data_IF_255136750037
#
_entry.id   IF_255136750037
#
_cell.length_a   1.000
_cell.length_b   1.000
_cell.length_c   1.000
_cell.angle_alpha   90.00
_cell.angle_beta   90.00
_cell.angle_gamma   90.00
#
_symmetry.space_group_name_H-M   'P 1'
#
loop_
_entity.id
_entity.type
_entity.pdbx_description
1 polymer ?
#
# COMPACT_ATOMS: atom_id res chain seq x y z
N UNK A 1 6.16 7.08 0.57
CA UNK A 1 5.20 8.15 0.66
C UNK A 1 5.64 9.58 -0.36
N UNK A 2 5.56 10.04 -1.25
CA UNK A 2 6.51 11.05 -1.90
C UNK A 2 5.60 11.88 -1.38
N UNK A 3 5.73 13.53 -1.57
CA UNK A 3 5.30 15.13 -1.24
C UNK A 3 3.67 15.02 -2.40
N UNK A 4 3.88 14.77 -3.54
CA UNK A 4 2.83 14.49 -4.40
C UNK A 4 2.02 13.23 -4.23
N UNK A 5 2.77 12.38 -4.38
CA UNK A 5 2.05 10.67 -4.46
C UNK A 5 2.05 9.56 -3.27
N UNK A 6 1.95 8.56 -3.87
CA UNK A 6 2.08 7.47 -3.14
C UNK A 6 2.35 6.27 -4.03
N UNK A 7 3.59 5.81 -4.13
CA UNK A 7 3.72 4.24 -5.13
C UNK A 7 3.75 2.83 -3.88
N UNK A 8 3.20 2.10 -4.86
CA UNK A 8 3.01 0.97 -4.29
C UNK A 8 3.47 0.07 -5.33
N UNK A 9 4.37 -1.11 -5.40
CA UNK A 9 5.11 -1.60 -5.82
C UNK A 9 4.95 -3.39 -5.37
N UNK A 10 4.59 -4.48 -6.23
CA UNK A 10 4.11 -5.43 -6.05
C UNK A 10 5.27 -6.66 -6.59
N UNK A 11 5.85 -6.99 -5.82
CA UNK A 11 6.60 -8.21 -6.16
C UNK A 11 6.17 -9.84 -5.67
N UNK A 12 6.98 -10.56 -6.43
CA UNK A 12 6.70 -11.93 -6.11
C UNK A 12 8.02 -12.73 -5.07
N UNK A 13 7.34 -13.51 -4.54
CA UNK A 13 8.41 -14.33 -3.69
C UNK A 13 9.49 -15.30 -4.27
N UNK A 14 10.18 -15.87 -4.01
CA UNK A 14 11.84 -16.44 -4.90
C UNK A 14 10.97 -17.80 -5.20
N UNK A 15 10.03 -18.67 -4.92
CA UNK A 15 9.33 -19.68 -5.18
C UNK A 15 8.50 -19.63 -6.43
N UNK A 16 8.81 -19.56 -7.67
CA UNK A 16 7.95 -19.73 -8.48
C UNK A 16 8.78 -21.01 -9.73
N UNK A 17 7.92 -22.09 -8.82
CA UNK A 17 7.47 -23.70 -10.11
C UNK A 17 8.27 -23.27 -10.80
N UNK A 18 8.72 -24.71 -11.99
CA UNK A 18 8.79 -24.73 -13.13
C UNK A 18 7.49 -25.16 -14.22
N UNK A 19 6.32 -24.74 -13.42
CA UNK A 19 5.32 -24.38 -14.77
C UNK A 19 4.15 -23.42 -14.09
N UNK A 20 3.87 -22.14 -14.83
CA UNK A 20 2.65 -21.58 -14.89
C UNK A 20 3.22 -20.18 -14.37
N UNK A 21 4.26 -19.52 -14.61
CA UNK A 21 4.82 -18.07 -14.49
C UNK A 21 3.78 -16.93 -14.71
N UNK A 22 2.81 -17.45 -15.63
CA UNK A 22 2.03 -16.22 -15.89
C UNK A 22 0.50 -16.09 -15.10
N UNK A 23 0.27 -17.75 -14.45
CA UNK A 23 -0.58 -17.80 -13.41
C UNK A 23 -0.65 -17.25 -12.38
N UNK A 24 0.87 -17.49 -12.08
CA UNK A 24 1.70 -16.72 -10.88
C UNK A 24 1.43 -15.71 -10.34
N UNK A 25 1.77 -14.95 -11.53
CA UNK A 25 1.38 -13.52 -11.70
C UNK A 25 0.36 -12.76 -11.14
N UNK A 26 -0.56 -13.20 -12.29
CA UNK A 26 -1.99 -12.88 -11.95
C UNK A 26 -2.49 -12.94 -10.85
N UNK A 27 -2.08 -14.61 -10.04
CA UNK A 27 -2.76 -14.50 -8.70
C UNK A 27 -2.22 -13.66 -7.86
N UNK A 28 -0.97 -13.21 -7.96
CA UNK A 28 -0.41 -12.51 -6.99
C UNK A 28 -0.64 -10.87 -7.00
N UNK A 29 -0.83 -10.72 -8.45
CA UNK A 29 -1.40 -9.21 -8.57
C UNK A 29 -3.11 -9.17 -8.18
N UNK A 30 -3.61 -10.39 -8.14
CA UNK A 30 -5.32 -10.42 -7.44
C UNK A 30 -5.20 -10.31 -6.58
N UNK A 31 -4.08 -10.61 -5.59
CA UNK A 31 -4.46 -10.68 -4.28
C UNK A 31 -4.08 -9.78 -3.58
N UNK A 32 -2.63 -8.79 -4.10
CA UNK A 32 -2.42 -7.32 -4.64
C UNK A 32 -3.53 -6.44 -4.38
N UNK A 33 -4.75 -6.44 -5.19
CA UNK A 33 -5.49 -5.55 -5.03
C UNK A 33 -6.16 -5.47 -3.51
N UNK A 34 -6.79 -6.51 -2.82
CA UNK A 34 -7.13 -6.64 -2.03
C UNK A 34 -6.14 -6.12 -0.63
N UNK A 35 -5.14 -6.38 -0.63
CA UNK A 35 -4.01 -5.82 0.35
C UNK A 35 -4.03 -4.12 0.05
N UNK A 36 -3.72 -3.64 -1.36
CA UNK A 36 -3.89 -2.41 -1.82
C UNK A 36 -4.92 -1.90 -1.24
N UNK A 37 -6.29 -2.06 -1.09
CA UNK A 37 -7.34 -1.89 -0.66
C UNK A 37 -7.58 -1.43 0.65
N UNK A 38 -7.18 -2.68 1.39
CA UNK A 38 -7.30 -2.44 2.99
C UNK A 38 -6.14 -1.68 3.12
N UNK A 39 -5.14 -1.65 2.86
CA UNK A 39 -3.61 -0.59 3.06
C UNK A 39 -4.48 0.84 2.77
N UNK A 40 -4.94 1.22 1.64
CA UNK A 40 -5.33 2.84 1.68
C UNK A 40 -5.68 3.04 2.50
N UNK A 41 -7.09 2.32 3.13
CA UNK A 41 -7.60 2.64 4.30
C UNK A 41 -7.32 2.81 5.51
N UNK A 42 -6.22 1.63 6.29
CA UNK A 42 -5.76 1.45 7.33
C UNK A 42 -4.82 3.01 7.47
N UNK A 43 -4.13 3.02 6.26
CA UNK A 43 -2.77 3.68 6.51
C UNK A 43 -3.55 5.35 6.12
N UNK A 44 -4.56 5.70 5.73
CA UNK A 44 -5.28 6.95 5.17
C UNK A 44 -4.74 7.34 4.20
N UNK A 45 -4.25 6.58 3.22
CA UNK A 45 -3.30 7.67 1.79
C UNK A 45 -4.56 8.10 1.04
N UNK A 46 -3.76 8.75 0.69
CA UNK A 46 -5.05 10.04 -0.50
C UNK A 46 -4.19 10.73 -1.16
N UNK A 47 -4.82 11.50 -1.91
CA UNK A 47 -4.44 12.18 -3.34
C UNK A 47 -3.83 11.24 -4.90
N UNK A 48 -3.16 11.31 -5.32
CA UNK A 48 -2.46 10.47 -6.72
C UNK A 48 -1.58 9.06 -6.20
N UNK A 49 -2.09 7.97 -6.36
CA UNK A 49 -1.73 6.91 -5.87
C UNK A 49 -1.28 6.34 -7.46
N UNK A 50 0.02 5.49 -7.39
CA UNK A 50 0.57 5.00 -8.73
C UNK A 50 0.89 3.61 -8.08
N UNK A 51 0.00 2.55 -9.16
CA UNK A 51 0.58 1.29 -8.37
C UNK A 51 1.31 0.35 -9.57
N UNK A 52 2.62 -0.56 -9.41
CA UNK A 52 2.64 -0.63 -10.04
C UNK A 52 2.71 -2.26 -10.00
N UNK A 53 1.97 -3.03 -11.15
CA UNK A 53 1.67 -4.09 -10.73
C UNK A 53 3.06 -4.82 -11.69
N UNK A 54 2.59 -6.57 -11.32
CA UNK A 54 4.20 -7.00 -12.15
C UNK A 54 3.46 -7.56 -13.53
N UNK A 55 4.14 -7.30 -13.84
CA UNK A 55 3.83 -7.14 -16.20
C UNK A 55 3.06 -8.53 -16.03
N UNK A 56 2.12 -8.67 -17.18
CA UNK A 56 0.76 -9.15 -17.72
C UNK A 56 1.04 -9.21 -19.02
N UNK A 57 1.85 -9.99 -19.92
CA UNK A 57 0.74 -10.40 -21.25
C UNK A 57 -0.31 -10.02 -21.70
N UNK A 58 -1.13 -11.11 -20.68
CA UNK A 58 -2.59 -11.04 -20.81
C UNK A 58 -3.70 -9.91 -20.83
N UNK A 59 -4.14 -9.26 -21.70
CA UNK A 59 -4.75 -8.17 -21.86
C UNK A 59 -6.59 -8.68 -21.31
N UNK A 60 -6.82 -9.96 -20.76
CA UNK A 60 -7.95 -10.44 -20.03
C UNK A 60 -7.22 -10.30 -18.53
N UNK A 61 -5.94 -10.76 -18.27
CA UNK A 61 -5.34 -10.71 -16.60
C UNK A 61 -5.47 -9.25 -16.37
N UNK A 62 -4.86 -8.40 -17.16
CA UNK A 62 -5.17 -6.90 -16.73
C UNK A 62 -6.31 -6.13 -16.27
N UNK A 63 -7.46 -6.41 -17.50
CA UNK A 63 -8.83 -6.10 -17.00
C UNK A 63 -9.04 -7.02 -15.51
N UNK A 64 -8.99 -8.24 -15.62
CA UNK A 64 -9.48 -8.90 -14.39
C UNK A 64 -9.16 -8.26 -12.87
N UNK A 65 -7.39 -7.59 -13.44
CA UNK A 65 -7.07 -7.28 -11.90
C UNK A 65 -7.46 -5.90 -11.71
N UNK A 66 -7.08 -5.20 -12.67
CA UNK A 66 -8.42 -3.73 -12.71
C UNK A 66 -9.80 -4.11 -11.92
N UNK A 67 -10.69 -5.23 -12.54
CA UNK A 67 -11.98 -5.32 -11.99
C UNK A 67 -11.89 -5.33 -10.62
N UNK A 68 -11.07 -6.72 -9.99
CA UNK A 68 -10.69 -6.67 -8.83
C UNK A 68 -10.79 -5.87 -8.23
N UNK A 69 -9.35 -4.79 -8.60
CA UNK A 69 -9.28 -3.39 -7.46
C UNK A 69 -10.31 -2.86 -7.22
N UNK A 70 -11.13 -2.28 -8.63
CA UNK A 70 -12.49 -2.00 -8.35
C UNK A 70 -13.27 -1.89 -7.24
N UNK A 71 -13.29 -3.27 -7.36
CA UNK A 71 -14.18 -4.45 -6.14
C UNK A 71 -13.60 -4.26 -5.12
N UNK A 72 -12.17 -4.33 -4.70
CA UNK A 72 -11.95 -4.27 -4.03
C UNK A 72 -12.12 -2.92 -2.58
N UNK A 73 -11.99 -1.81 -3.67
CA UNK A 73 -12.10 -0.45 -3.05
C UNK A 73 -13.53 0.15 -3.05
N UNK A 74 -14.85 -0.70 -3.82
CA UNK A 74 -15.80 -0.06 -3.34
C UNK A 74 -16.36 -0.43 -1.81
N UNK A 75 -15.70 -0.99 -0.88
CA UNK A 75 -15.79 -1.08 0.44
C UNK A 75 -14.97 0.22 1.10
N UNK A 76 -14.34 1.13 0.47
CA UNK A 76 -14.00 2.58 0.88
C UNK A 76 -15.10 3.47 0.51
N UNK A 77 -14.77 4.17 1.94
CA UNK A 77 -16.17 5.12 1.97
C UNK A 77 -15.48 6.28 1.06
N UNK A 78 -14.26 6.78 1.20
CA UNK A 78 -13.58 7.56 0.63
C UNK A 78 -13.91 7.79 -0.88
N UNK A 79 -14.33 8.75 -1.90
CA UNK A 79 -14.22 8.76 -3.21
C UNK A 79 -12.87 8.35 -3.74
N UNK A 80 -13.29 6.94 -4.67
CA UNK A 80 -11.71 6.72 -5.50
C UNK A 80 -12.06 7.12 -7.18
N UNK A 81 -11.34 7.10 -7.67
CA UNK A 81 -11.02 7.12 -9.30
C UNK A 81 -10.03 6.35 -9.62
N UNK A 82 -10.06 5.18 -10.46
CA UNK A 82 -9.27 4.99 -10.89
C UNK A 82 -9.18 4.84 -12.96
N UNK A 83 -7.59 4.67 -12.98
CA UNK A 83 -7.45 5.00 -14.56
C UNK A 83 -6.87 3.50 -14.99
N UNK A 84 -7.15 3.26 -16.07
CA UNK A 84 -6.67 1.92 -16.72
C UNK A 84 -5.57 2.10 -16.82
N UNK A 85 -4.57 0.85 -16.60
CA UNK A 85 -3.37 0.71 -17.65
C UNK A 85 -3.10 2.02 -18.47
N UNK A 86 -1.66 2.60 -17.84
CA UNK A 86 -1.03 3.19 -18.22
C UNK A 86 0.04 2.20 -19.76
N UNK A 87 0.74 2.99 -20.90
CA UNK A 87 1.68 2.72 -21.80
C UNK A 87 2.72 2.21 -20.98
N UNK A 88 3.34 2.22 -19.51
CA UNK A 88 4.10 2.07 -18.88
C UNK A 88 3.65 0.53 -18.02
N UNK A 89 2.40 0.64 -18.15
CA UNK A 89 2.56 -1.15 -17.30
C UNK A 89 1.60 -0.12 -15.55
N UNK A 90 1.68 0.86 -15.49
CA UNK A 90 1.09 1.77 -14.24
C UNK A 90 -0.26 1.47 -14.00
N UNK A 91 -0.87 1.18 -12.89
CA UNK A 91 -2.01 1.61 -12.78
C UNK A 91 -1.86 3.11 -11.67
N UNK A 92 -3.24 3.90 -12.51
CA UNK A 92 -2.71 5.48 -11.93
C UNK A 92 -4.39 5.61 -10.98
N UNK A 93 -4.58 5.78 -9.89
CA UNK A 93 -5.86 6.16 -9.18
C UNK A 93 -5.64 7.43 -7.89
N UNK A 94 -6.88 7.70 -8.06
CA UNK A 94 -7.05 8.70 -7.22
C UNK A 94 -7.75 8.56 -6.06
N UNK A 95 -7.30 8.72 -4.72
CA UNK A 95 -8.39 9.05 -3.63
C UNK A 95 -8.37 10.36 -2.81
N UNK A 96 -9.51 10.70 -2.70
CA UNK A 96 -9.87 12.00 -2.04
C UNK A 96 -9.27 12.16 -0.59
N UNK A 97 -8.54 13.13 -0.66
CA UNK A 97 -7.66 13.75 1.33
C UNK A 97 -8.58 13.93 2.30
N UNK A 98 -8.68 13.18 2.93
CA UNK A 98 -9.91 13.69 4.38
C UNK A 98 -9.37 13.99 5.22
N UNK A 99 -8.03 13.47 5.37
CA UNK A 99 -7.37 13.56 6.86
C UNK A 99 -5.76 12.96 6.44
N UNK A 100 -4.49 13.75 7.35
CA UNK A 100 -3.49 13.42 7.51
C UNK A 100 -2.86 11.64 7.27
N UNK A 101 -2.10 11.39 6.55
CA UNK A 101 -2.13 9.81 6.15
C UNK A 101 -1.51 9.56 8.11
N UNK A 102 -1.45 8.10 7.88
CA UNK A 102 -0.91 7.72 9.69
C UNK A 102 0.54 7.94 9.89
N UNK A 103 1.39 7.95 8.55
CA UNK A 103 2.65 8.64 8.64
C UNK A 103 2.92 9.88 8.71
N UNK A 104 2.58 10.71 8.79
CA UNK A 104 2.52 12.13 9.07
C UNK A 104 2.07 12.53 10.32
N UNK A 105 1.26 11.51 11.25
CA UNK A 105 0.60 12.03 12.57
C UNK A 105 1.88 11.33 13.17
N UNK A 106 2.32 9.93 12.82
CA UNK A 106 3.56 9.32 13.61
C UNK A 106 4.33 9.53 13.75
N UNK A 107 4.89 10.26 12.15
CA UNK A 107 6.78 10.43 12.14
C UNK A 107 6.85 11.78 11.57
N UNK A 108 7.94 12.42 11.79
CA UNK A 108 8.50 13.63 11.27
C UNK A 108 10.22 13.32 10.54
N UNK A 109 10.08 14.29 9.81
CA UNK A 109 11.18 14.35 8.86
C UNK A 109 12.86 14.16 9.66
N UNK A 110 13.03 13.09 8.85
CA UNK A 110 14.33 12.81 9.87
C UNK A 110 15.35 13.93 9.85
N UNK A 111 15.91 14.52 10.99
CA UNK A 111 17.04 15.34 10.92
C UNK A 111 18.16 15.30 10.56
N UNK A 112 18.79 13.75 10.42
CA UNK A 112 20.41 13.04 9.78
C UNK A 112 20.35 13.41 8.15
N UNK A 113 19.25 12.99 7.64
CA UNK A 113 19.04 13.27 5.96
C UNK A 113 17.96 14.22 5.48
N UNK A 114 18.09 15.25 5.95
CA UNK A 114 16.97 16.49 5.77
C UNK A 114 15.65 15.91 5.16
N UNK A 115 14.86 15.03 5.48
CA UNK A 115 13.48 14.66 5.24
C UNK A 115 13.79 13.35 3.57
N UNK A 116 14.74 12.98 3.13
CA UNK A 116 14.64 11.72 3.09
C UNK A 116 14.03 10.68 2.82
N UNK A 117 13.82 10.51 4.49
CA UNK A 117 13.23 8.92 5.50
C UNK A 117 12.73 10.40 6.75
N UNK A 118 11.88 9.42 7.21
CA UNK A 118 11.06 9.72 8.50
C UNK A 118 12.00 9.19 9.51
N UNK A 119 11.37 10.20 10.93
CA UNK A 119 11.50 9.09 11.98
C UNK A 119 10.14 9.09 12.82
N UNK A 120 10.07 8.36 13.79
CA UNK A 120 9.07 8.08 14.48
C UNK A 120 8.88 9.59 15.75
N UNK A 121 7.57 9.93 16.01
CA UNK A 121 7.68 11.39 16.71
C UNK A 121 7.81 10.46 18.33
N UNK A 122 8.54 11.70 19.32
CA UNK A 122 8.55 11.22 20.27
C UNK A 122 7.78 10.78 21.45
N UNK A 123 6.19 11.22 20.79
CA UNK A 123 5.08 10.74 21.34
C UNK A 123 4.69 8.82 21.03
N UNK A 124 5.29 8.87 19.50
CA UNK A 124 4.81 7.83 19.19
C UNK A 124 6.01 6.63 19.97
N UNK A 125 7.60 6.91 20.25
CA UNK A 125 8.05 6.73 20.99
C UNK A 125 7.57 5.87 21.90
N UNK A 126 7.28 7.14 22.71
CA UNK A 126 6.56 7.12 24.42
C UNK A 126 5.63 5.75 24.60
N UNK A 127 4.72 6.37 23.88
CA UNK A 127 3.55 5.04 23.88
C UNK A 127 4.36 3.60 23.05
N UNK A 128 4.88 3.48 22.54
CA UNK A 128 5.63 2.01 22.25
C UNK A 128 6.23 1.73 23.67
N UNK A 129 7.09 2.09 24.43
CA UNK A 129 7.64 1.79 25.33
C UNK A 129 6.56 1.45 26.28
N UNK A 130 5.57 2.16 26.34
CA UNK A 130 4.49 1.93 27.30
C UNK A 130 3.69 0.85 27.36
N UNK A 131 3.43 0.56 26.00
CA UNK A 131 2.57 -0.90 25.27
C UNK A 131 3.91 -1.90 25.86
N UNK A 132 4.85 -2.14 25.79
CA UNK A 132 6.04 -3.23 25.90
C UNK A 132 5.94 -3.29 27.06
N UNK A 133 5.74 -2.54 27.89
CA UNK A 133 5.94 -2.56 29.42
C UNK A 133 5.02 -3.08 29.85
N UNK A 134 3.92 -2.97 29.66
CA UNK A 134 2.15 -3.48 29.74
C UNK A 134 2.41 -5.18 29.43
N UNK A 135 2.44 -4.98 28.22
CA UNK A 135 2.51 -6.92 27.39
C UNK A 135 3.66 -7.19 28.12
N UNK A 136 4.88 -7.24 28.46
CA UNK A 136 6.26 -7.66 29.27
C UNK A 136 5.25 -7.89 30.55
N UNK A 137 4.71 -7.17 31.46
CA UNK A 137 3.80 -7.25 32.62
C UNK A 137 3.47 -8.72 32.56
N UNK A 138 1.86 -8.38 31.50
CA UNK A 138 1.03 -9.47 31.37
C UNK A 138 1.38 -11.16 31.39
N UNK A 139 3.06 -10.84 30.38
CA UNK A 139 3.44 -12.29 30.47
C UNK A 139 4.08 -13.00 31.35
N UNK A 140 4.74 -11.80 32.79
CA UNK A 140 5.03 -12.94 33.48
C UNK A 140 3.73 -12.88 34.74
N UNK A 141 2.61 -12.44 34.59
CA UNK A 141 1.25 -12.54 35.78
C UNK A 141 0.50 -14.31 34.78
#
# INVERSE_FOLDING_TARGET
QTEAMTTVDINTGAFVGHRNLDDTIFNTNIEATQAIARQLRLRNLGGIIIIDFIDMSNEDHRRRVLHSLEQALSKDRVKTSINGFSQLGLVEMTRKRTRESVEHVLCNECPTCHGRGTVKTVETVCYEIMREIVRVHHAYD
#
